data_IF_389645144584
#
_entry.id   IF_389645144584
#
_cell.length_a   1.000
_cell.length_b   1.000
_cell.length_c   1.000
_cell.angle_alpha   90.00
_cell.angle_beta   90.00
_cell.angle_gamma   90.00
#
_symmetry.space_group_name_H-M   'P 1'
#
loop_
_entity.id
_entity.type
_entity.pdbx_description
1 polymer ?
#
# COMPACT_ATOMS: atom_id res chain seq x y z
N UNK A 1 -5.39 12.05 -11.36
CA UNK A 1 -4.86 10.76 -11.90
C UNK A 1 -6.52 10.26 -11.71
N UNK A 2 -7.12 9.77 -12.30
CA UNK A 2 -8.87 9.51 -12.25
C UNK A 2 -8.86 7.81 -12.14
N UNK A 3 -9.15 7.26 -11.46
CA UNK A 3 -9.17 5.85 -11.62
C UNK A 3 -10.22 5.84 -12.29
N UNK A 4 -10.51 4.76 -13.41
CA UNK A 4 -11.00 4.18 -14.60
C UNK A 4 -10.88 3.13 -15.48
N UNK A 5 -11.51 2.80 -15.84
CA UNK A 5 -11.39 1.92 -17.41
C UNK A 5 -9.70 1.76 -17.48
N UNK A 6 -9.43 0.50 -17.40
CA UNK A 6 -7.78 0.25 -17.59
C UNK A 6 -7.00 0.24 -16.19
N UNK A 7 -7.86 0.50 -14.88
CA UNK A 7 -6.79 0.93 -13.74
C UNK A 7 -6.92 -0.66 -12.90
N UNK A 8 -6.00 -0.73 -12.51
CA UNK A 8 -6.11 -1.97 -11.73
C UNK A 8 -5.84 -1.87 -9.77
N UNK A 9 -6.82 -2.27 -9.04
CA UNK A 9 -6.47 -1.89 -7.66
C UNK A 9 -6.08 -3.12 -7.05
N UNK A 10 -5.08 -3.15 -6.21
CA UNK A 10 -4.36 -4.06 -5.50
C UNK A 10 -4.81 -3.71 -3.83
N UNK A 11 -5.36 -4.71 -3.13
CA UNK A 11 -5.77 -4.45 -1.62
C UNK A 11 -4.85 -5.65 -0.79
N UNK A 12 -5.63 -5.84 0.71
CA UNK A 12 -4.79 -6.68 1.21
C UNK A 12 -6.47 -8.29 0.98
N UNK A 13 -7.30 -7.92 0.71
CA UNK A 13 -8.31 -9.29 0.90
C UNK A 13 -8.99 -8.63 2.18
N UNK A 14 -9.16 -7.37 2.53
CA UNK A 14 -9.77 -7.03 4.28
C UNK A 14 -10.98 -7.14 4.49
N UNK A 15 -11.79 -8.36 5.05
CA UNK A 15 -13.25 -7.90 4.94
C UNK A 15 -14.25 -7.17 4.65
N UNK A 16 -14.39 -5.50 4.57
CA UNK A 16 -14.43 -4.76 4.02
C UNK A 16 -14.47 -4.37 2.18
N UNK A 17 -13.06 -4.69 2.20
CA UNK A 17 -12.36 -4.32 0.74
C UNK A 17 -13.30 -5.37 0.07
N UNK A 18 -13.84 -6.94 0.51
CA UNK A 18 -14.92 -7.63 -0.30
C UNK A 18 -16.12 -7.48 0.02
N UNK A 19 -16.46 -6.86 0.83
CA UNK A 19 -18.46 -6.54 0.53
C UNK A 19 -18.65 -5.89 -0.93
N UNK A 20 -20.06 -6.98 -1.09
CA UNK A 20 -20.46 -6.74 -2.48
C UNK A 20 -20.72 -5.31 -2.84
N UNK A 21 -20.96 -4.36 -2.11
CA UNK A 21 -20.66 -3.12 -2.54
C UNK A 21 -19.65 -2.53 -3.40
N UNK A 22 -18.96 -2.62 -2.62
CA UNK A 22 -17.07 -2.17 -2.64
C UNK A 22 -16.67 -3.14 -3.97
N UNK A 23 -17.61 -4.34 -4.03
CA UNK A 23 -17.02 -4.76 -5.81
C UNK A 23 -17.86 -4.04 -6.94
N UNK A 24 -19.12 -4.27 -6.85
CA UNK A 24 -20.19 -3.53 -7.78
C UNK A 24 -19.12 -1.85 -7.94
N UNK A 25 -18.89 -1.07 -7.27
CA UNK A 25 -18.89 0.15 -7.37
C UNK A 25 -17.57 0.00 -7.94
N UNK A 26 -16.31 -0.82 -7.83
CA UNK A 26 -14.67 -0.98 -8.05
C UNK A 26 -15.39 -0.94 -10.28
N UNK A 27 -16.06 -1.97 -9.90
CA UNK A 27 -17.12 -2.40 -11.71
C UNK A 27 -17.29 -1.62 -12.24
N UNK A 28 -18.82 -0.75 -11.55
CA UNK A 28 -19.06 0.43 -11.99
C UNK A 28 -17.96 1.66 -12.50
N UNK A 29 -17.26 1.60 -12.15
CA UNK A 29 -15.82 2.38 -12.48
C UNK A 29 -14.47 1.79 -13.42
N UNK A 30 -15.26 0.79 -13.87
CA UNK A 30 -14.42 -0.08 -15.04
C UNK A 30 -12.69 -0.53 -14.40
N UNK A 31 -12.71 -0.16 -12.89
CA UNK A 31 -11.53 -0.94 -12.06
C UNK A 31 -11.42 -2.48 -11.87
N UNK A 32 -10.31 -3.12 -12.22
CA UNK A 32 -10.30 -4.00 -12.09
C UNK A 32 -9.44 -4.59 -11.00
N UNK A 33 -9.99 -5.44 -10.11
CA UNK A 33 -9.62 -5.97 -8.81
C UNK A 33 -8.36 -6.92 -9.10
N UNK A 34 -7.48 -6.75 -8.94
CA UNK A 34 -6.64 -7.74 -8.45
C UNK A 34 -6.80 -9.21 -7.99
N UNK A 35 -6.86 -10.07 -8.61
CA UNK A 35 -6.74 -11.19 -7.79
C UNK A 35 -5.64 -11.71 -6.92
N UNK A 36 -5.51 -11.43 -5.33
CA UNK A 36 -4.53 -11.55 -4.13
C UNK A 36 -4.64 -12.30 -3.66
N UNK A 37 -3.34 -13.09 -2.56
CA UNK A 37 -3.89 -14.62 -1.51
C UNK A 37 -4.35 -13.50 -0.44
N UNK A 38 -5.02 -14.14 0.49
CA UNK A 38 -4.96 -13.58 1.74
C UNK A 38 -3.77 -13.82 2.44
N UNK A 39 -3.57 -12.75 3.64
CA UNK A 39 -2.70 -13.13 4.99
C UNK A 39 -1.46 -12.76 4.41
N UNK A 40 -0.96 -12.24 3.11
CA UNK A 40 0.61 -11.92 2.60
C UNK A 40 0.94 -10.41 3.21
N UNK A 41 1.24 -10.00 4.36
CA UNK A 41 1.29 -8.82 4.62
C UNK A 41 2.91 -8.32 3.58
N UNK A 42 4.09 -9.22 3.70
CA UNK A 42 5.21 -8.78 3.19
C UNK A 42 5.01 -8.42 1.84
N UNK A 43 3.97 -9.35 1.07
CA UNK A 43 3.78 -8.70 -0.32
C UNK A 43 3.16 -7.38 -0.43
N UNK A 44 2.48 -7.07 0.22
CA UNK A 44 1.41 -5.05 0.45
C UNK A 44 2.63 -4.31 0.31
N UNK A 45 2.62 -4.03 -0.74
CA UNK A 45 3.50 -2.56 -1.26
C UNK A 45 3.38 -1.18 -0.22
N UNK A 46 1.94 -1.37 0.17
CA UNK A 46 1.80 0.12 0.84
C UNK A 46 2.63 0.08 2.37
N UNK A 47 2.64 -1.14 2.70
CA UNK A 47 3.06 -1.31 3.78
C UNK A 47 4.17 -0.78 4.62
N UNK A 48 5.18 -1.22 3.16
CA UNK A 48 6.71 -0.96 3.15
C UNK A 48 6.67 0.53 2.78
N UNK A 49 5.45 1.69 2.27
CA UNK A 49 5.18 3.18 1.99
C UNK A 49 5.20 3.38 3.45
N UNK A 50 4.37 2.81 4.34
CA UNK A 50 3.84 3.12 5.22
C UNK A 50 4.57 3.25 6.55
N UNK A 51 5.83 1.88 6.67
CA UNK A 51 7.17 2.08 7.62
C UNK A 51 7.85 3.00 7.63
N UNK A 52 7.98 3.25 5.86
CA UNK A 52 8.99 4.28 5.68
C UNK A 52 8.46 6.15 6.23
N UNK A 53 7.35 6.09 5.59
CA UNK A 53 7.00 7.78 6.19
C UNK A 53 6.15 7.29 8.03
N UNK A 54 6.00 6.52 8.43
CA UNK A 54 6.20 6.45 9.70
C UNK A 54 7.69 6.50 10.51
N UNK A 55 8.76 5.75 10.06
CA UNK A 55 9.87 6.65 10.57
C UNK A 55 10.34 7.92 10.22
N UNK A 56 9.98 8.41 8.75
CA UNK A 56 10.33 10.08 9.03
C UNK A 56 9.86 10.96 9.52
N UNK A 57 8.32 10.91 10.29
CA UNK A 57 7.85 11.14 11.12
C UNK A 57 8.06 11.02 12.56
N UNK A 58 8.46 9.87 12.40
CA UNK A 58 8.82 9.31 14.08
C UNK A 58 10.73 10.41 14.42
N UNK A 59 11.31 10.84 13.47
CA UNK A 59 12.47 11.59 13.52
C UNK A 59 12.15 12.96 14.23
N UNK A 60 10.73 13.43 13.79
CA UNK A 60 10.38 14.89 13.75
C UNK A 60 9.59 14.79 14.54
N UNK A 61 9.02 13.97 15.49
CA UNK A 61 8.08 14.10 16.63
C UNK A 61 8.73 13.93 17.79
N UNK A 62 8.22 15.22 18.89
CA UNK A 62 8.96 15.45 19.74
C UNK A 62 7.72 15.61 21.37
N UNK A 63 7.85 15.55 22.32
CA UNK A 63 7.52 15.73 23.41
C UNK A 63 6.08 16.85 23.31
N UNK A 64 6.22 17.64 22.46
CA UNK A 64 5.77 18.64 22.29
C UNK A 64 4.78 19.04 21.07
N UNK A 65 4.78 17.77 20.29
CA UNK A 65 4.27 17.75 19.29
C UNK A 65 2.85 17.72 19.32
N UNK A 66 1.69 18.39 19.02
CA UNK A 66 0.32 18.12 19.39
C UNK A 66 -0.20 17.24 17.45
N UNK A 67 -1.59 17.17 17.37
CA UNK A 67 -2.26 16.33 16.64
C UNK A 67 -2.01 16.98 15.17
N UNK A 68 -1.98 18.61 15.30
CA UNK A 68 -2.02 19.83 14.36
C UNK A 68 -1.01 19.43 13.71
N UNK A 69 0.32 19.24 14.40
CA UNK A 69 1.83 19.08 13.86
C UNK A 69 1.87 17.75 13.45
N UNK A 70 1.44 16.12 13.75
CA UNK A 70 1.34 15.46 13.64
C UNK A 70 1.13 15.13 11.81
N UNK A 71 -0.61 15.79 11.63
CA UNK A 71 -1.07 15.95 10.46
C UNK A 71 -0.35 16.59 9.94
N UNK A 72 0.24 17.89 9.90
CA UNK A 72 0.91 18.61 8.86
C UNK A 72 2.19 18.02 8.67
N UNK A 73 3.04 17.25 9.78
CA UNK A 73 3.96 16.20 9.40
C UNK A 73 3.67 15.19 8.17
N UNK A 74 2.69 14.39 8.26
CA UNK A 74 2.55 13.39 7.59
C UNK A 74 2.16 13.93 5.88
N UNK A 75 1.78 14.65 5.84
CA UNK A 75 1.41 15.29 4.66
C UNK A 75 2.52 15.81 4.00
N UNK A 76 3.41 16.79 4.88
CA UNK A 76 4.82 17.20 4.23
C UNK A 76 5.95 15.57 3.91
N UNK A 77 5.88 15.02 4.88
CA UNK A 77 6.60 13.64 4.59
C UNK A 77 6.12 13.21 3.50
N UNK A 78 4.24 12.59 3.10
CA UNK A 78 4.05 12.29 1.94
C UNK A 78 4.48 12.77 0.64
N UNK A 79 4.35 14.18 0.90
CA UNK A 79 4.52 14.91 -0.32
C UNK A 79 6.22 14.99 -0.97
N UNK A 80 6.99 14.82 0.22
CA UNK A 80 8.61 14.92 -0.23
C UNK A 80 9.05 13.34 -0.96
N UNK A 81 8.26 12.22 -0.54
CA UNK A 81 7.93 10.73 -1.00
C UNK A 81 8.46 11.01 -2.47
N UNK A 82 10.17 10.58 -2.90
CA UNK A 82 10.46 10.72 -4.17
C UNK A 82 9.37 9.33 -5.06
N UNK A 83 9.20 10.30 -6.38
CA UNK A 83 7.96 8.76 -7.19
C UNK A 83 9.09 7.62 -7.86
N UNK A 84 10.40 7.59 -7.68
CA UNK A 84 11.43 6.62 -7.52
C UNK A 84 10.86 5.43 -6.76
N UNK A 85 10.34 5.94 -5.16
CA UNK A 85 10.67 4.88 -4.08
C UNK A 85 9.17 4.25 -4.58
N UNK A 86 8.33 4.79 -5.06
CA UNK A 86 7.31 4.27 -5.29
C UNK A 86 7.47 3.55 -6.77
N UNK A 87 7.82 3.77 -7.74
CA UNK A 87 8.13 2.76 -8.42
C UNK A 87 9.35 1.78 -8.32
N UNK A 88 9.71 1.66 -7.76
CA UNK A 88 10.52 0.80 -7.06
C UNK A 88 9.82 -0.39 -6.41
N UNK A 89 8.92 -0.22 -5.43
CA UNK A 89 8.19 -0.76 -5.09
C UNK A 89 7.07 -1.35 -6.00
N UNK A 90 6.47 -1.00 -6.73
CA UNK A 90 5.90 -1.66 -7.72
C UNK A 90 6.59 -2.08 -8.76
N UNK A 91 7.63 -1.79 -9.26
CA UNK A 91 8.71 -3.05 -9.77
C UNK A 91 9.23 -4.24 -9.05
N UNK A 92 9.13 -4.17 -7.58
CA UNK A 92 9.56 -5.16 -6.83
C UNK A 92 8.40 -6.18 -7.02
N UNK A 93 7.36 -5.73 -7.00
CA UNK A 93 5.70 -6.88 -6.82
C UNK A 93 6.33 -8.23 -7.33
N UNK A 94 6.84 -8.17 -8.99
CA UNK A 94 6.81 -9.21 -9.43
C UNK A 94 7.70 -9.95 -8.40
N UNK A 95 8.81 -9.92 -7.98
CA UNK A 95 10.14 -10.12 -7.38
C UNK A 95 9.36 -11.09 -5.97
N UNK A 96 8.57 -10.44 -5.36
CA UNK A 96 8.34 -10.27 -3.98
C UNK A 96 7.07 -11.87 -4.02
N UNK A 97 6.33 -11.71 -5.11
CA UNK A 97 5.03 -13.01 -5.44
C UNK A 97 6.00 -14.17 -5.74
N UNK A 98 6.96 -14.10 -6.46
CA UNK A 98 7.61 -15.05 -6.49
C UNK A 98 8.73 -15.81 -5.83
N UNK A 99 9.01 -14.82 -4.69
CA UNK A 99 9.54 -15.29 -3.21
C UNK A 99 8.91 -16.14 -2.82
N UNK A 100 7.46 -15.54 -2.62
CA UNK A 100 5.76 -15.99 -1.96
C UNK A 100 6.10 -17.20 -2.54
N UNK A 101 5.90 -17.85 -3.63
CA UNK A 101 5.70 -18.91 -4.38
C UNK A 101 6.79 -20.23 -4.36
N UNK A 102 8.12 -19.59 -3.84
CA UNK A 102 9.14 -20.31 -3.48
C UNK A 102 9.06 -20.74 -2.86
N UNK A 103 8.42 -20.16 -1.62
CA UNK A 103 8.37 -20.70 0.08
C UNK A 103 7.06 -21.59 0.22
N UNK A 104 6.17 -21.83 -0.67
CA UNK A 104 5.09 -22.38 -0.55
C UNK A 104 3.47 -21.78 -0.17
N UNK A 105 3.59 -19.85 0.03
CA UNK A 105 2.70 -19.20 1.04
C UNK A 105 3.50 -19.01 2.10
N UNK A 106 4.43 -19.16 2.69
CA UNK A 106 5.05 -18.57 3.55
C UNK A 106 5.55 -17.80 3.58
N UNK A 107 6.06 -17.19 4.72
CA UNK A 107 6.56 -15.70 4.82
C UNK A 107 7.59 -15.54 3.96
N UNK A 108 7.95 -14.46 4.04
CA UNK A 108 9.19 -14.10 2.92
C UNK A 108 10.05 -13.08 3.79
N UNK A 109 11.48 -12.63 3.40
CA UNK A 109 12.28 -11.83 4.23
C UNK A 109 11.82 -10.37 3.65
N UNK A 110 10.78 -9.99 2.89
CA UNK A 110 10.66 -8.78 2.61
C UNK A 110 9.07 -8.01 3.58
#
# INVERSE_FOLDING_TARGET
MSLGPNSILQDDNACPHRAGFIRDYLQNLGVQMMEWPASNPDLNPIEHMWDQLGQAVRVRVSNTTTLADLRQMLVEEWDAVPQQCVNRLVTSLRRRCQAVVAVYGSSTCY
#
